data_IF_670854131778
#
_entry.id   IF_670854131778
#
_cell.length_a   1.000
_cell.length_b   1.000
_cell.length_c   1.000
_cell.angle_alpha   90.00
_cell.angle_beta   90.00
_cell.angle_gamma   90.00
#
_symmetry.space_group_name_H-M   'P 1'
#
loop_
_entity.id
_entity.type
_entity.pdbx_description
1 polymer ?
#
# COMPACT_ATOMS: atom_id res chain seq x y z
N UNK A 1 9.39 -0.50 12.81
CA UNK A 1 10.12 -1.11 11.53
C UNK A 1 9.57 -1.90 10.61
N UNK A 2 7.89 -2.10 10.49
CA UNK A 2 7.62 -2.82 9.70
C UNK A 2 7.73 -2.56 8.08
N UNK A 3 7.62 -1.52 7.32
CA UNK A 3 7.82 -1.41 6.25
C UNK A 3 9.13 -1.27 6.06
N UNK A 4 9.94 -0.77 6.31
CA UNK A 4 11.41 -1.50 5.77
C UNK A 4 11.78 -2.61 6.64
N UNK A 5 11.38 -3.37 7.38
CA UNK A 5 11.60 -4.98 7.50
C UNK A 5 11.44 -5.96 5.73
N UNK A 6 10.36 -5.11 5.32
CA UNK A 6 9.61 -5.71 4.00
C UNK A 6 10.04 -5.48 2.96
N UNK A 7 10.66 -4.30 3.03
CA UNK A 7 11.98 -3.58 1.72
C UNK A 7 13.04 -4.32 2.14
N UNK A 8 13.81 -4.71 3.20
CA UNK A 8 14.37 -5.49 3.54
C UNK A 8 15.17 -6.60 3.03
N UNK A 9 13.81 -7.41 3.35
CA UNK A 9 13.55 -8.98 2.69
C UNK A 9 13.48 -8.94 1.91
N UNK A 10 12.49 -8.01 0.84
CA UNK A 10 12.30 -8.26 -0.51
C UNK A 10 13.90 -7.96 -0.86
N UNK A 11 14.72 -6.91 -0.89
CA UNK A 11 15.53 -6.53 -1.31
C UNK A 11 17.10 -7.84 -1.06
N UNK A 12 17.19 -8.68 -0.14
CA UNK A 12 17.86 -9.39 0.38
C UNK A 12 16.89 -10.94 -0.20
N UNK A 13 16.36 -11.00 -0.93
CA UNK A 13 15.42 -12.40 -1.15
C UNK A 13 15.52 -13.11 0.03
N UNK A 14 15.19 -12.59 0.97
CA UNK A 14 14.62 -13.96 2.44
C UNK A 14 13.41 -14.14 1.55
N UNK A 15 13.10 -15.66 1.90
CA UNK A 15 11.96 -16.36 1.36
C UNK A 15 11.35 -16.40 3.52
N UNK A 16 10.30 -16.90 3.17
CA UNK A 16 9.53 -17.78 4.01
C UNK A 16 9.96 -19.01 4.51
N UNK A 17 10.53 -19.59 5.72
CA UNK A 17 11.27 -20.49 6.14
C UNK A 17 12.97 -20.63 6.00
N UNK A 18 13.23 -19.80 5.36
CA UNK A 18 14.55 -19.37 5.13
C UNK A 18 15.45 -19.51 6.61
N UNK A 19 16.38 -20.45 6.37
CA UNK A 19 17.40 -20.95 7.81
C UNK A 19 18.50 -19.88 7.82
N UNK A 20 18.75 -19.06 8.86
CA UNK A 20 19.80 -18.35 9.61
C UNK A 20 20.84 -18.34 8.76
N UNK A 21 21.39 -18.82 8.37
CA UNK A 21 22.77 -19.28 7.64
C UNK A 21 22.23 -18.77 6.30
N UNK A 22 21.78 -19.35 5.58
CA UNK A 22 21.67 -18.97 4.23
C UNK A 22 20.84 -17.25 3.79
N UNK A 23 20.24 -16.65 5.02
CA UNK A 23 19.98 -15.42 5.02
C UNK A 23 21.24 -14.96 5.21
N UNK A 24 22.07 -14.90 6.16
CA UNK A 24 23.40 -13.95 6.43
C UNK A 24 24.30 -15.03 5.33
N UNK A 25 24.16 -15.76 4.39
CA UNK A 25 24.98 -15.82 3.19
C UNK A 25 24.58 -14.90 2.53
N UNK A 26 23.38 -14.51 1.93
CA UNK A 26 22.25 -13.90 0.98
C UNK A 26 22.84 -12.47 0.90
N UNK A 27 22.98 -12.17 2.41
CA UNK A 27 22.85 -10.32 2.43
C UNK A 27 24.64 -10.69 2.51
N UNK A 28 25.35 -10.89 2.70
CA UNK A 28 26.88 -10.65 2.85
C UNK A 28 27.47 -10.73 1.40
N UNK A 29 26.82 -11.75 0.17
CA UNK A 29 26.99 -11.61 -1.01
C UNK A 29 26.30 -9.94 -1.56
N UNK A 30 24.82 -10.24 -1.49
CA UNK A 30 24.76 -8.92 -2.14
C UNK A 30 25.51 -7.85 -1.61
N UNK A 31 25.44 -7.28 0.03
CA UNK A 31 26.15 -6.57 0.29
C UNK A 31 27.78 -5.89 -0.29
N UNK A 32 28.74 -7.23 -0.63
CA UNK A 32 29.41 -7.40 -1.20
C UNK A 32 29.49 -7.08 -3.16
N UNK A 33 28.96 -7.90 -3.61
CA UNK A 33 28.39 -7.35 -4.86
C UNK A 33 28.08 -5.83 -5.25
N UNK A 34 27.72 -5.36 -4.12
CA UNK A 34 27.51 -3.92 -4.41
C UNK A 34 28.50 -3.08 -4.42
N UNK A 35 29.13 -3.00 -2.96
CA UNK A 35 30.27 -2.52 -2.68
C UNK A 35 30.97 -3.00 -1.51
N UNK A 36 31.77 -3.76 -1.30
CA UNK A 36 33.25 -4.38 -0.53
C UNK A 36 33.13 -3.23 1.13
N UNK A 37 32.87 -1.98 0.75
CA UNK A 37 33.14 -0.80 1.61
C UNK A 37 31.83 -1.23 3.25
N UNK A 38 30.49 -1.34 2.56
CA UNK A 38 29.38 -1.69 2.89
C UNK A 38 29.88 -2.52 4.10
N UNK A 39 30.79 -3.97 4.13
CA UNK A 39 30.41 -4.82 5.46
C UNK A 39 30.11 -4.39 6.48
N UNK A 40 30.62 -3.14 7.10
CA UNK A 40 29.79 -2.48 8.00
C UNK A 40 28.48 -2.29 8.62
N UNK A 41 27.84 -2.36 7.35
CA UNK A 41 26.11 -2.41 7.58
C UNK A 41 25.48 -4.11 8.00
N UNK A 42 26.27 -4.75 7.82
CA UNK A 42 26.23 -6.07 8.43
C UNK A 42 24.92 -6.14 9.30
N UNK A 43 26.25 -6.08 10.43
CA UNK A 43 25.85 -6.03 11.62
C UNK A 43 24.20 -5.71 12.32
N UNK A 44 24.28 -4.51 12.34
CA UNK A 44 22.73 -3.68 12.21
C UNK A 44 21.64 -4.03 11.58
N UNK A 45 21.76 -4.91 10.05
CA UNK A 45 20.91 -5.33 9.34
C UNK A 45 20.21 -6.62 9.83
N UNK A 46 21.38 -7.29 10.51
CA UNK A 46 20.97 -8.76 11.26
C UNK A 46 20.32 -8.30 12.07
N UNK A 47 20.36 -7.69 13.03
CA UNK A 47 19.64 -7.11 14.69
C UNK A 47 18.92 -6.63 13.88
N UNK A 48 18.19 -6.08 13.16
CA UNK A 48 16.66 -5.60 12.92
C UNK A 48 16.21 -7.18 12.11
N UNK A 49 16.99 -7.77 11.70
CA UNK A 49 16.09 -9.01 11.32
C UNK A 49 15.79 -10.06 11.42
N UNK A 50 16.46 -9.77 13.10
CA UNK A 50 16.47 -10.67 14.57
C UNK A 50 17.07 -11.80 14.03
N UNK A 51 18.05 -11.78 13.24
CA UNK A 51 19.30 -12.70 13.31
C UNK A 51 20.60 -12.31 14.26
N UNK A 52 20.91 -13.78 14.43
CA UNK A 52 22.60 -13.90 15.39
C UNK A 52 23.05 -12.61 15.11
N UNK A 53 23.98 -11.94 15.86
CA UNK A 53 25.02 -10.95 15.73
C UNK A 53 26.06 -11.36 16.09
N UNK A 54 27.21 -11.22 15.61
CA UNK A 54 28.47 -12.15 15.87
C UNK A 54 29.76 -10.66 15.77
N UNK A 55 29.37 -9.69 15.89
CA UNK A 55 29.84 -8.77 15.60
C UNK A 55 30.17 -7.94 17.43
N UNK A 56 31.22 -7.70 17.76
CA UNK A 56 31.06 -7.82 19.47
C UNK A 56 31.42 -6.27 19.98
N UNK A 57 31.70 -5.64 18.82
CA UNK A 57 31.62 -3.82 18.51
C UNK A 57 30.64 -3.49 18.70
N UNK A 58 29.54 -4.45 17.64
CA UNK A 58 27.95 -3.73 17.60
C UNK A 58 27.50 -4.08 18.65
N UNK A 59 27.37 -4.87 19.42
CA UNK A 59 26.45 -5.93 20.50
C UNK A 59 27.13 -4.59 22.09
N UNK A 60 28.23 -4.54 22.11
CA UNK A 60 28.22 -3.62 23.06
C UNK A 60 27.83 -2.05 23.02
N UNK A 61 27.19 -1.81 21.84
CA UNK A 61 26.41 -0.34 21.93
C UNK A 61 25.47 -0.46 22.57
N UNK A 62 25.22 1.04 23.17
CA UNK A 62 24.06 1.14 24.16
C UNK A 62 23.00 0.90 22.78
N UNK A 63 21.19 1.04 23.36
CA UNK A 63 20.32 1.03 22.28
C UNK A 63 19.73 1.89 21.73
N UNK A 64 20.05 3.24 21.59
CA UNK A 64 20.30 4.08 21.23
C UNK A 64 20.93 4.43 19.90
N UNK A 65 22.62 3.89 20.31
CA UNK A 65 23.41 3.65 19.42
C UNK A 65 23.16 2.92 18.40
N UNK A 66 22.35 1.59 18.81
CA UNK A 66 22.27 0.56 17.32
C UNK A 66 21.01 0.79 16.74
N UNK A 67 20.26 1.41 17.31
CA UNK A 67 18.95 2.57 16.61
C UNK A 67 19.99 3.44 15.48
N UNK A 68 20.83 4.28 15.89
CA UNK A 68 21.48 5.18 15.03
C UNK A 68 22.06 4.33 14.04
N UNK A 69 22.92 3.11 14.54
CA UNK A 69 23.48 2.15 13.09
C UNK A 69 22.92 1.40 12.61
N UNK A 70 21.05 1.28 13.18
CA UNK A 70 20.50 0.34 11.90
C UNK A 70 19.96 1.38 10.65
N UNK A 71 19.69 2.76 11.13
CA UNK A 71 19.01 3.88 10.29
C UNK A 71 20.36 3.95 9.24
N UNK A 72 21.80 4.35 9.63
CA UNK A 72 22.51 4.66 8.88
C UNK A 72 23.02 3.08 7.88
N UNK A 73 22.94 2.20 8.49
CA UNK A 73 22.98 0.72 7.53
C UNK A 73 22.07 0.74 6.47
N UNK A 74 20.61 1.25 7.01
CA UNK A 74 19.52 1.15 5.87
C UNK A 74 19.68 2.30 5.06
N UNK A 75 20.03 3.46 5.41
CA UNK A 75 20.73 4.35 4.35
C UNK A 75 21.35 4.43 3.92
N UNK A 76 22.98 3.69 4.14
CA UNK A 76 24.29 3.48 3.49
C UNK A 76 23.50 2.43 2.11
N UNK A 77 22.97 1.77 2.62
CA UNK A 77 22.48 0.49 1.62
C UNK A 77 21.88 1.39 0.87
N UNK A 78 20.14 1.88 0.95
CA UNK A 78 19.74 2.71 -0.39
C UNK A 78 20.57 3.52 -1.30
N UNK A 79 21.36 4.50 -0.69
CA UNK A 79 22.07 5.40 -1.24
C UNK A 79 23.16 4.75 -2.04
N UNK A 80 23.57 3.96 -1.61
CA UNK A 80 24.83 2.93 -2.82
C UNK A 80 24.31 2.13 -3.61
N UNK A 81 23.06 2.00 -3.25
CA UNK A 81 21.95 0.98 -4.31
C UNK A 81 21.91 2.12 -5.52
N UNK A 82 21.10 2.83 -4.84
CA UNK A 82 20.70 4.48 -5.74
C UNK A 82 21.82 4.74 -6.69
N UNK A 83 23.30 4.62 -6.45
CA UNK A 83 24.38 4.92 -7.07
C UNK A 83 24.39 3.96 -8.43
N UNK A 84 24.16 2.96 -8.27
CA UNK A 84 24.20 1.66 -9.56
C UNK A 84 23.04 2.05 -10.13
N UNK A 85 21.61 2.32 -9.98
CA UNK A 85 20.13 2.53 -10.13
C UNK A 85 19.23 3.11 -9.58
N UNK A 86 18.89 3.95 -9.76
CA UNK A 86 17.41 4.18 -9.86
C UNK A 86 16.37 3.43 -8.90
N UNK A 87 16.09 3.97 -7.19
CA UNK A 87 15.24 3.44 -6.86
C UNK A 87 13.81 4.04 -6.90
N UNK A 88 12.74 3.24 -6.63
CA UNK A 88 11.39 3.53 -6.56
C UNK A 88 11.19 3.00 -5.19
N UNK A 89 10.95 4.03 -4.37
CA UNK A 89 10.64 3.22 -2.43
C UNK A 89 9.01 3.32 -2.92
N UNK A 90 7.86 2.32 -2.45
CA UNK A 90 6.79 3.10 -2.40
C UNK A 90 6.85 2.63 -0.36
N UNK A 91 5.63 3.67 0.38
CA UNK A 91 5.39 3.57 1.53
C UNK A 91 3.99 3.55 1.46
N UNK A 92 3.05 2.58 2.30
CA UNK A 92 1.84 2.67 1.73
C UNK A 92 0.89 3.24 3.32
N UNK A 93 0.12 3.78 3.66
CA UNK A 93 -0.56 3.73 4.86
C UNK A 93 0.24 4.63 5.67
N UNK A 94 0.61 5.85 5.74
CA UNK A 94 1.80 5.79 6.72
C UNK A 94 1.12 6.77 8.01
N UNK A 95 -0.15 6.78 7.58
CA UNK A 95 -1.25 7.40 9.02
C UNK A 95 -1.28 6.45 10.09
N UNK A 96 -0.88 5.14 9.65
CA UNK A 96 -0.60 3.99 10.79
C UNK A 96 1.13 3.37 10.97
N UNK A 97 1.84 4.55 10.61
CA UNK A 97 3.19 4.23 11.12
C UNK A 97 3.28 4.13 12.57
N UNK A 98 4.31 3.20 12.54
CA UNK A 98 4.66 3.18 13.95
C UNK A 98 5.73 4.44 14.33
N UNK A 99 5.48 4.94 15.50
CA UNK A 99 6.93 5.62 15.56
C UNK A 99 8.43 5.61 15.32
N UNK A 100 9.08 4.67 15.44
CA UNK A 100 10.50 4.04 15.11
C UNK A 100 10.89 4.10 13.63
N UNK A 101 9.75 3.53 13.07
CA UNK A 101 9.57 3.97 11.20
C UNK A 101 9.26 5.62 11.07
N UNK A 102 8.87 6.34 11.40
CA UNK A 102 8.16 7.63 11.00
C UNK A 102 10.10 8.39 11.31
N UNK A 103 10.61 7.99 12.52
CA UNK A 103 11.57 8.26 12.73
C UNK A 103 12.93 7.97 12.15
N UNK A 104 12.96 7.32 11.40
CA UNK A 104 13.64 6.78 9.85
C UNK A 104 13.36 7.43 9.05
N UNK A 105 11.85 7.60 8.17
CA UNK A 105 11.80 7.66 7.34
C UNK A 105 12.30 9.07 7.29
N UNK A 106 11.81 10.35 8.15
CA UNK A 106 11.85 11.31 8.25
C UNK A 106 13.70 11.71 8.27
N UNK A 107 14.47 10.36 9.28
CA UNK A 107 15.88 10.59 8.76
C UNK A 107 16.21 10.35 8.02
N UNK A 108 15.84 9.14 6.66
CA UNK A 108 16.11 8.99 5.85
C UNK A 108 15.72 10.20 4.18
N UNK A 109 14.56 10.92 4.40
CA UNK A 109 14.25 11.98 3.70
C UNK A 109 15.48 13.32 3.97
N UNK A 110 16.16 13.14 5.03
CA UNK A 110 17.06 14.28 4.96
C UNK A 110 18.27 13.73 3.80
N UNK A 111 18.79 12.69 3.06
CA UNK A 111 19.34 12.42 2.47
C UNK A 111 18.81 12.33 1.35
N UNK A 112 17.85 12.16 0.78
CA UNK A 112 17.17 12.11 -0.76
C UNK A 112 17.66 13.48 -1.46
N UNK A 113 18.21 13.99 -1.16
CA UNK A 113 18.42 15.42 -2.37
C UNK A 113 19.49 15.12 -3.13
N UNK A 114 20.54 14.32 -2.86
CA UNK A 114 21.37 13.86 -3.44
C UNK A 114 21.78 12.53 -4.34
N UNK A 115 20.70 11.21 -3.87
CA UNK A 115 20.48 10.56 -4.14
C UNK A 115 19.29 9.95 -5.31
N UNK A 116 19.45 8.91 -6.19
CA UNK A 116 18.43 8.61 -7.20
C UNK A 116 17.73 7.76 -6.87
N UNK A 117 16.61 8.09 -5.49
CA UNK A 117 15.49 7.54 -4.85
C UNK A 117 14.31 8.17 -5.35
N UNK A 118 13.12 8.00 -5.72
CA UNK A 118 11.95 8.02 -5.31
C UNK A 118 11.47 7.45 -4.68
N UNK A 119 10.59 8.58 -3.48
CA UNK A 119 9.92 7.91 -2.39
C UNK A 119 8.64 8.12 -2.87
N UNK A 120 7.61 7.14 -2.91
CA UNK A 120 6.70 7.38 -3.42
C UNK A 120 6.17 7.43 -1.64
N UNK A 121 4.70 8.42 -0.88
CA UNK A 121 4.92 8.27 0.19
C UNK A 121 2.79 8.41 0.52
N UNK A 122 2.23 7.71 0.63
CA UNK A 122 0.63 7.61 0.52
C UNK A 122 -0.22 7.47 2.20
N UNK A 123 -0.78 8.79 2.21
CA UNK A 123 -1.46 9.08 3.67
C UNK A 123 -2.33 9.38 3.36
N UNK A 124 -3.61 9.58 4.67
CA UNK A 124 -4.76 10.34 4.38
C UNK A 124 -4.03 11.97 4.78
N UNK A 125 -5.22 12.72 4.61
CA UNK A 125 -4.64 13.99 4.89
C UNK A 125 -4.79 14.61 6.24
N UNK A 126 -5.32 13.58 7.20
CA UNK A 126 -5.08 13.93 8.62
C UNK A 126 -3.20 13.74 9.24
N UNK A 127 -2.66 13.15 8.00
CA UNK A 127 -1.86 12.59 8.93
C UNK A 127 -0.75 14.01 8.58
N UNK A 128 0.50 14.32 9.47
CA UNK A 128 0.95 15.17 9.84
C UNK A 128 2.70 14.78 9.65
N UNK A 129 3.52 16.02 9.06
CA UNK A 129 4.68 15.92 8.91
C UNK A 129 5.26 17.02 8.59
N UNK A 130 6.58 16.72 9.15
CA UNK A 130 7.55 18.36 8.54
C UNK A 130 8.36 18.22 7.68
N UNK A 131 8.37 17.17 6.47
CA UNK A 131 9.20 17.18 5.43
C UNK A 131 8.71 17.90 4.18
N UNK A 132 7.02 18.47 4.34
CA UNK A 132 6.64 19.51 3.17
C UNK A 132 7.11 20.52 2.84
N UNK A 133 8.28 21.06 3.75
CA UNK A 133 9.03 22.73 3.15
C UNK A 133 10.41 21.95 2.35
N UNK A 134 10.64 21.11 2.40
CA UNK A 134 11.77 20.30 1.49
C UNK A 134 11.88 20.69 0.19
N UNK A 135 12.59 21.17 -0.34
CA UNK A 135 12.44 21.95 -1.95
C UNK A 135 11.82 20.88 -3.06
N UNK A 136 12.57 19.24 -2.24
CA UNK A 136 12.22 18.11 -2.88
C UNK A 136 10.80 17.45 -2.82
N UNK A 137 10.14 18.35 -2.49
CA UNK A 137 8.98 16.83 -1.67
C UNK A 137 7.86 17.99 -2.94
N UNK A 138 6.82 16.89 -2.74
CA UNK A 138 5.72 17.51 -3.88
C UNK A 138 4.49 16.67 -3.45
N UNK A 139 3.63 17.05 -3.43
CA UNK A 139 2.45 17.15 -2.60
C UNK A 139 1.16 16.98 -3.95
N UNK A 140 0.70 15.40 -4.05
CA UNK A 140 -0.64 15.05 -5.28
C UNK A 140 -2.06 14.55 -3.94
N UNK A 141 -2.61 15.68 -3.96
CA UNK A 141 -3.75 15.13 -3.60
C UNK A 141 -4.79 14.17 -4.44
N UNK A 142 -5.52 13.48 -4.04
CA UNK A 142 -6.38 12.69 -4.94
C UNK A 142 -8.22 13.47 -4.29
N UNK A 143 -8.58 14.07 -5.00
CA UNK A 143 -10.15 13.99 -5.18
C UNK A 143 -10.68 13.03 -4.95
N UNK A 144 -12.26 13.12 -5.01
CA UNK A 144 -13.23 12.47 -5.23
C UNK A 144 -13.47 12.87 -6.94
N UNK A 145 -13.80 11.29 -7.51
CA UNK A 145 -14.26 11.63 -8.70
C UNK A 145 -14.97 12.71 -8.94
N UNK A 146 -14.55 13.19 -10.60
CA UNK A 146 -15.64 14.04 -11.02
C UNK A 146 -16.81 13.49 -11.63
N UNK A 147 -18.11 13.89 -11.51
CA UNK A 147 -19.31 13.21 -12.61
C UNK A 147 -18.44 12.86 -13.52
N UNK A 148 -18.10 13.17 -14.78
CA UNK A 148 -17.82 12.61 -15.93
C UNK A 148 -16.43 11.33 -15.63
N UNK A 149 -15.61 11.44 -14.77
CA UNK A 149 -14.90 10.29 -14.47
C UNK A 149 -15.29 9.15 -13.91
N UNK A 150 -16.61 9.62 -13.09
CA UNK A 150 -17.31 8.23 -12.51
C UNK A 150 -18.32 7.59 -13.26
N UNK A 151 -18.95 8.34 -14.38
CA UNK A 151 -19.47 7.57 -15.36
C UNK A 151 -18.35 7.05 -16.49
N UNK A 152 -17.44 7.33 -16.35
CA UNK A 152 -16.53 6.61 -17.65
C UNK A 152 -15.74 5.08 -16.57
N UNK A 153 -15.89 5.37 -15.39
CA UNK A 153 -15.87 4.34 -14.21
C UNK A 153 -17.15 3.27 -14.23
N UNK A 154 -17.99 4.01 -14.42
CA UNK A 154 -19.42 2.65 -14.34
C UNK A 154 -19.27 2.45 -15.76
N UNK A 155 -19.37 3.05 -17.18
CA UNK A 155 -18.92 2.68 -17.94
C UNK A 155 -17.87 1.25 -18.28
N UNK A 156 -16.66 1.19 -17.60
CA UNK A 156 -15.36 0.55 -17.58
C UNK A 156 -16.21 -0.64 -17.53
N UNK A 157 -16.40 -0.33 -15.86
CA UNK A 157 -17.08 -1.78 -15.11
C UNK A 157 -18.43 -2.76 -15.37
N UNK A 158 -18.88 -2.37 -16.48
CA UNK A 158 -19.96 -2.54 -17.18
C UNK A 158 -19.43 -3.22 -18.96
N UNK A 159 -17.94 -3.35 -19.17
CA UNK A 159 -17.49 -3.90 -20.05
C UNK A 159 -17.96 -3.21 -21.78
N UNK A 160 -17.97 -1.64 -21.18
CA UNK A 160 -18.27 -0.82 -22.44
C UNK A 160 -19.68 -0.46 -22.76
N UNK A 161 -20.54 -1.01 -22.37
CA UNK A 161 -21.83 -1.07 -23.00
C UNK A 161 -22.62 0.35 -22.44
N UNK A 162 -23.38 0.83 -23.14
CA UNK A 162 -24.07 2.14 -23.14
C UNK A 162 -24.61 1.73 -21.70
N UNK A 163 -24.65 3.47 -20.78
CA UNK A 163 -25.59 3.54 -19.51
C UNK A 163 -26.67 4.05 -19.39
N UNK A 164 -28.08 4.11 -19.69
CA UNK A 164 -29.15 5.16 -19.92
C UNK A 164 -29.19 6.05 -18.71
N UNK A 165 -29.34 7.30 -19.17
CA UNK A 165 -28.82 8.67 -18.12
C UNK A 165 -29.82 8.11 -16.85
N UNK A 166 -31.07 8.00 -16.53
CA UNK A 166 -31.90 7.63 -14.96
C UNK A 166 -30.22 6.39 -14.01
N UNK A 167 -30.24 5.32 -14.62
CA UNK A 167 -28.96 4.62 -14.09
C UNK A 167 -27.97 5.40 -13.74
N UNK A 168 -27.53 5.78 -14.89
CA UNK A 168 -26.02 6.85 -14.46
C UNK A 168 -26.20 7.83 -13.53
N UNK A 169 -27.11 8.37 -13.54
CA UNK A 169 -27.62 9.75 -11.68
C UNK A 169 -27.52 9.18 -10.69
N UNK A 170 -28.88 7.66 -10.68
CA UNK A 170 -28.65 7.37 -9.82
C UNK A 170 -27.49 6.71 -8.99
N UNK A 171 -26.48 6.62 -9.93
CA UNK A 171 -24.90 5.54 -9.51
C UNK A 171 -24.65 6.91 -8.63
N UNK A 172 -23.85 7.91 -9.83
CA UNK A 172 -23.59 9.11 -9.67
C UNK A 172 -24.03 9.94 -8.17
N UNK A 173 -25.04 9.77 -7.76
CA UNK A 173 -26.14 10.66 -7.17
C UNK A 173 -25.51 9.43 -5.48
N UNK A 174 -25.64 8.43 -5.53
CA UNK A 174 -25.52 7.52 -4.64
C UNK A 174 -24.32 7.18 -3.99
N UNK A 175 -23.24 7.72 -4.81
CA UNK A 175 -21.80 7.20 -4.58
C UNK A 175 -20.91 8.65 -4.28
N UNK A 176 -21.20 9.82 -4.42
CA UNK A 176 -20.66 10.88 -4.33
C UNK A 176 -19.02 10.80 -4.91
N UNK A 177 -18.63 10.08 -5.96
CA UNK A 177 -17.58 10.14 -6.80
C UNK A 177 -16.62 9.51 -5.92
N UNK A 178 -17.04 8.65 -4.64
CA UNK A 178 -15.84 7.34 -4.36
C UNK A 178 -15.86 6.57 -5.23
N UNK A 179 -14.46 6.34 -5.38
CA UNK A 179 -14.46 5.00 -6.38
C UNK A 179 -15.03 3.76 -6.17
N UNK A 180 -14.71 3.22 -5.21
CA UNK A 180 -14.90 1.68 -4.58
C UNK A 180 -16.58 1.75 -4.47
N UNK A 181 -16.92 3.11 -3.61
CA UNK A 181 -18.89 2.99 -4.14
C UNK A 181 -18.81 3.23 -5.29
N UNK A 182 -18.81 3.72 -6.17
CA UNK A 182 -18.59 3.41 -7.69
C UNK A 182 -19.16 2.06 -8.15
N UNK A 183 -18.05 1.57 -8.23
CA UNK A 183 -17.62 -0.08 -8.01
C UNK A 183 -18.57 -0.94 -7.50
N UNK A 184 -18.85 -0.92 -6.40
CA UNK A 184 -19.58 -1.84 -5.55
C UNK A 184 -21.23 -1.85 -5.76
N UNK A 185 -21.70 -0.39 -5.81
CA UNK A 185 -22.63 -0.29 -5.92
C UNK A 185 -23.21 -0.74 -7.83
N UNK A 186 -22.61 -0.29 -8.36
CA UNK A 186 -22.77 -0.93 -9.54
C UNK A 186 -22.89 -2.48 -9.83
N UNK A 187 -21.51 -3.31 -9.13
CA UNK A 187 -21.95 -4.54 -8.90
C UNK A 187 -22.58 -5.01 -8.22
N UNK A 188 -23.61 -4.74 -7.45
CA UNK A 188 -24.59 -5.01 -6.46
C UNK A 188 -26.02 -4.76 -7.11
N UNK A 189 -26.00 -3.42 -7.95
CA UNK A 189 -27.20 -3.31 -9.29
C UNK A 189 -27.11 -4.79 -9.70
N UNK A 190 -26.18 -4.92 -10.47
CA UNK A 190 -26.13 -6.33 -11.32
C UNK A 190 -26.38 -7.36 -10.59
N UNK A 191 -25.67 -7.77 -9.21
CA UNK A 191 -25.75 -8.92 -8.69
C UNK A 191 -27.26 -9.26 -8.11
N UNK A 192 -28.37 -8.17 -7.77
CA UNK A 192 -29.02 -8.34 -7.61
C UNK A 192 -30.43 -8.03 -8.79
N UNK A 193 -29.83 -8.32 -9.48
CA UNK A 193 -30.76 -7.87 -10.77
C UNK A 193 -31.63 -6.57 -11.15
N UNK A 194 -31.20 -5.65 -10.36
CA UNK A 194 -32.08 -3.97 -10.32
C UNK A 194 -31.15 -3.29 -11.92
N UNK A 195 -30.35 -3.94 -12.19
CA UNK A 195 -29.67 -3.47 -13.81
C UNK A 195 -29.46 -5.07 -14.84
N UNK A 196 -30.03 -4.61 -15.61
CA UNK A 196 -29.69 -5.50 -16.85
C UNK A 196 -29.45 -4.74 -18.73
N UNK A 197 -28.59 -5.93 -19.31
CA UNK A 197 -27.94 -5.72 -20.56
C UNK A 197 -29.31 -5.65 -21.73
N UNK A 198 -30.18 -4.58 -21.90
CA UNK A 198 -30.65 -4.86 -23.59
C UNK A 198 -30.37 -4.40 -24.43
N UNK A 199 -30.04 -4.72 -25.36
CA UNK A 199 -29.89 -4.26 -27.25
C UNK A 199 -28.43 -3.23 -27.20
N UNK A 200 -27.90 -3.34 -25.99
CA UNK A 200 -26.52 -2.97 -25.69
C UNK A 200 -26.35 -1.96 -24.48
N UNK A 201 -27.41 -1.52 -24.05
CA UNK A 201 -27.79 -1.09 -23.02
C UNK A 201 -27.75 -1.04 -21.62
N UNK A 202 -27.35 -1.35 -20.62
CA UNK A 202 -27.78 -1.55 -19.04
C UNK A 202 -28.87 -0.36 -18.60
N UNK A 203 -29.81 -1.06 -18.49
CA UNK A 203 -31.10 -0.72 -18.16
C UNK A 203 -31.43 -0.82 -16.77
N UNK A 204 -32.01 0.22 -16.36
CA UNK A 204 -33.24 -0.28 -14.68
C UNK A 204 -34.37 -1.17 -15.14
N UNK A 205 -34.40 -2.30 -14.14
CA UNK A 205 -35.44 -3.65 -13.94
C UNK A 205 -36.45 -3.04 -13.52
N UNK A 206 -36.41 -2.10 -12.32
CA UNK A 206 -37.35 -1.62 -11.23
C UNK A 206 -37.39 0.41 -11.26
N UNK A 207 -38.01 0.50 -10.21
CA UNK A 207 -37.82 2.10 -10.32
C UNK A 207 -36.85 2.40 -9.95
N UNK A 208 -35.73 3.15 -10.01
CA UNK A 208 -34.93 4.04 -8.98
C UNK A 208 -35.21 3.96 -7.25
N UNK A 209 -36.68 4.06 -7.06
CA UNK A 209 -37.19 4.09 -5.66
C UNK A 209 -37.17 3.16 -4.92
N UNK A 210 -36.97 1.93 -5.74
CA UNK A 210 -38.01 0.68 -5.16
C UNK A 210 -36.53 0.24 -4.99
N UNK A 211 -35.00 0.13 -6.04
CA UNK A 211 -33.88 -0.38 -5.58
C UNK A 211 -33.36 -0.34 -4.13
N UNK A 212 -33.31 -1.48 -3.20
CA UNK A 212 -32.91 -1.78 -1.66
C UNK A 212 -31.39 -1.86 -1.96
N UNK A 213 -31.14 -1.09 -2.18
CA UNK A 213 -29.54 -0.83 -1.95
C UNK A 213 -28.91 -0.03 -0.98
N UNK A 214 -28.05 -0.75 -0.22
CA UNK A 214 -27.67 -0.02 1.60
C UNK A 214 -27.23 1.14 1.11
N UNK A 215 -27.33 2.44 1.61
CA UNK A 215 -26.44 4.26 0.99
C UNK A 215 -25.59 3.86 1.97
N UNK A 216 -24.50 2.94 1.55
CA UNK A 216 -23.39 3.35 2.43
C UNK A 216 -22.60 1.78 2.11
N UNK A 217 -21.17 1.98 1.92
CA UNK A 217 -20.01 0.86 1.55
C UNK A 217 -20.10 -0.19 2.27
N UNK A 218 -19.87 0.08 4.02
CA UNK A 218 -19.94 -1.21 4.97
C UNK A 218 -21.39 -1.97 4.72
N UNK A 219 -22.68 -1.44 4.53
CA UNK A 219 -23.65 -2.13 4.08
C UNK A 219 -24.02 -2.74 3.09
N UNK A 220 -23.41 -1.82 2.04
CA UNK A 220 -23.22 -2.93 0.55
C UNK A 220 -22.07 -3.81 0.99
N UNK A 221 -20.84 -3.96 1.40
CA UNK A 221 -20.15 -5.57 1.84
C UNK A 221 -20.81 -6.23 2.14
N UNK A 222 -21.50 -5.81 3.62
CA UNK A 222 -22.32 -6.60 4.32
C UNK A 222 -23.40 -7.17 3.71
N UNK A 223 -23.94 -6.70 2.76
CA UNK A 223 -24.97 -7.50 2.02
C UNK A 223 -25.26 -8.66 0.92
N UNK A 224 -23.49 -8.24 0.81
CA UNK A 224 -22.71 -9.46 -0.63
C UNK A 224 -22.28 -10.26 0.57
N UNK A 225 -21.65 -10.16 1.32
CA UNK A 225 -21.22 -11.03 2.51
C UNK A 225 -22.35 -12.00 3.08
N UNK A 226 -23.34 -11.31 3.35
CA UNK A 226 -24.81 -11.91 3.78
C UNK A 226 -25.46 -13.05 2.61
N UNK A 227 -24.54 -12.92 1.48
CA UNK A 227 -25.23 -13.47 0.10
C UNK A 227 -24.60 -14.79 -0.52
N UNK A 228 -23.18 -15.16 0.09
CA UNK A 228 -21.81 -15.77 0.31
C UNK A 228 -22.49 -16.80 0.57
N UNK A 229 -22.09 -18.12 -0.10
CA UNK A 229 -22.43 -19.71 0.56
C UNK A 229 -22.03 -19.81 1.58
N UNK A 230 -22.72 -20.54 2.69
CA UNK A 230 -22.39 -20.86 3.97
C UNK A 230 -20.72 -21.22 4.49
N UNK A 231 -20.29 -21.79 3.11
CA UNK A 231 -18.82 -22.61 3.24
C UNK A 231 -18.14 -21.52 3.17
N UNK A 232 -17.83 -20.17 2.73
CA UNK A 232 -17.21 -19.06 2.22
C UNK A 232 -17.69 -18.25 3.18
N UNK A 233 -18.70 -17.92 3.85
CA UNK A 233 -18.81 -17.68 5.12
C UNK A 233 -18.15 -17.69 6.26
N UNK A 234 -18.17 -19.46 6.43
CA UNK A 234 -17.16 -19.82 7.50
C UNK A 234 -15.66 -19.49 7.01
N UNK A 235 -15.22 -20.03 6.03
CA UNK A 235 -13.59 -19.41 5.27
C UNK A 235 -13.23 -18.07 6.12
N UNK A 236 -14.68 -16.96 5.79
CA UNK A 236 -14.66 -15.71 5.57
C UNK A 236 -14.03 -15.25 7.33
N UNK A 237 -15.09 -15.83 8.23
CA UNK A 237 -15.10 -15.45 9.55
C UNK A 237 -13.61 -16.35 10.17
N UNK A 238 -13.14 -17.25 9.82
CA UNK A 238 -11.88 -17.64 10.12
C UNK A 238 -10.98 -16.94 9.87
N UNK A 239 -10.86 -16.19 8.24
CA UNK A 239 -9.96 -15.76 7.56
C UNK A 239 -9.84 -14.17 8.33
N UNK A 240 -10.67 -13.54 9.01
CA UNK A 240 -10.75 -12.02 9.00
C UNK A 240 -10.13 -12.58 10.74
N UNK A 241 -8.74 -11.68 10.47
CA UNK A 241 -8.06 -11.45 11.75
C UNK A 241 -7.90 -10.07 12.28
#
# INVERSE_FOLDING_TARGET
>A
YLPFLDILRAYFDIKEGDREFIIKKKMKEKVRQLDGKLKGILPPLHDILSLKVEDEQYLNLAPAQKRDKTFEAIRDLLIRESQNRPLIIAVEDLHWIDRTSEEFLSYLIGWLANAHILLILLYRPEYTHQWGSKSYYSQLGVDQLSTGTSAELVQSILEGGEVVPELRELILSRTAGNPLFVEEFTHTLLENGSIQKKDHQYVLTTKSSDIQVPDTIQGIIAARMDRLEDNLKRTMQVASV
#
